data_IF_508345840229
#
_entry.id   IF_508345840229
#
_cell.length_a   1.000
_cell.length_b   1.000
_cell.length_c   1.000
_cell.angle_alpha   90.00
_cell.angle_beta   90.00
_cell.angle_gamma   90.00
#
_symmetry.space_group_name_H-M   'P 1'
#
loop_
_entity.id
_entity.type
_entity.pdbx_description
1 polymer ?
#
# COMPACT_ATOMS: atom_id res chain seq x y z
N UNK A 1 12.42 -11.89 -2.46
CA UNK A 1 13.19 -10.75 -3.53
C UNK A 1 11.72 -9.98 -4.07
N UNK A 2 10.74 -10.57 -4.53
CA UNK A 2 9.62 -10.30 -5.67
C UNK A 2 9.31 -8.73 -4.92
N UNK A 3 8.58 -9.00 -3.17
CA UNK A 3 7.92 -8.24 -2.01
C UNK A 3 8.56 -7.45 -1.92
N UNK A 4 10.10 -7.27 -1.96
CA UNK A 4 10.76 -6.45 -1.21
C UNK A 4 11.41 -5.31 -2.72
N UNK A 5 11.47 -5.89 -3.78
CA UNK A 5 11.95 -5.10 -5.24
C UNK A 5 10.42 -4.47 -5.65
N UNK A 6 9.38 -4.78 -5.07
CA UNK A 6 7.85 -3.89 -5.51
C UNK A 6 8.02 -3.21 -4.84
N UNK A 7 8.41 -3.13 -3.59
CA UNK A 7 8.36 -1.62 -2.71
C UNK A 7 9.72 -0.74 -3.11
N UNK A 8 10.27 -1.36 -3.49
CA UNK A 8 11.57 -0.79 -3.96
C UNK A 8 11.31 0.20 -5.28
N UNK A 9 10.28 -0.65 -6.29
CA UNK A 9 10.12 0.02 -7.24
C UNK A 9 8.42 1.52 -6.98
N UNK A 10 7.75 0.97 -5.84
CA UNK A 10 7.22 2.13 -5.54
C UNK A 10 7.63 2.92 -4.82
N UNK A 11 8.53 2.87 -4.36
CA UNK A 11 9.51 3.95 -3.81
C UNK A 11 10.07 4.88 -4.41
N UNK A 12 10.98 4.60 -5.96
CA UNK A 12 11.13 5.12 -7.06
C UNK A 12 10.21 6.44 -7.48
N UNK A 13 8.56 5.74 -7.48
CA UNK A 13 7.78 6.34 -7.97
C UNK A 13 7.06 7.39 -7.23
N UNK A 14 6.49 6.88 -5.89
CA UNK A 14 5.79 7.57 -4.96
C UNK A 14 6.67 8.52 -4.69
N UNK A 15 7.77 8.53 -4.00
CA UNK A 15 8.49 9.07 -3.27
C UNK A 15 8.25 10.89 -3.45
N UNK A 16 8.36 11.57 -4.86
CA UNK A 16 7.99 12.91 -5.11
C UNK A 16 6.64 13.24 -4.63
N UNK A 17 5.91 12.36 -4.42
CA UNK A 17 4.40 12.76 -4.58
C UNK A 17 3.81 12.70 -3.33
N UNK A 18 3.94 11.80 -2.15
CA UNK A 18 3.83 11.44 -0.81
C UNK A 18 4.92 10.74 0.32
N UNK A 19 6.33 11.31 -0.50
CA UNK A 19 7.31 10.44 0.84
C UNK A 19 6.93 8.82 1.22
N UNK A 20 6.23 8.13 0.37
CA UNK A 20 5.82 6.85 -0.32
C UNK A 20 5.24 6.37 1.01
N UNK A 21 3.96 5.92 1.48
CA UNK A 21 3.68 5.38 3.03
C UNK A 21 3.41 4.06 1.83
N UNK A 22 2.60 3.52 1.52
CA UNK A 22 2.02 2.15 1.60
C UNK A 22 2.05 1.23 2.43
N UNK A 23 2.19 1.67 3.81
CA UNK A 23 2.36 1.04 5.25
C UNK A 23 1.77 1.85 6.09
N UNK A 24 0.73 1.91 6.73
CA UNK A 24 -0.05 2.65 7.89
C UNK A 24 1.01 2.77 9.25
N UNK A 25 1.74 1.35 9.53
CA UNK A 25 2.13 1.38 10.37
C UNK A 25 4.22 2.19 10.28
N UNK A 26 4.06 2.44 8.99
CA UNK A 26 5.41 3.38 8.82
C UNK A 26 5.01 4.77 8.73
N UNK A 27 4.07 4.94 8.26
CA UNK A 27 3.30 6.40 8.44
C UNK A 27 3.03 7.08 9.63
N UNK A 28 2.73 6.09 11.00
CA UNK A 28 2.23 6.33 12.18
C UNK A 28 3.24 6.94 12.87
N UNK A 29 4.52 6.24 12.19
CA UNK A 29 6.14 6.09 13.89
C UNK A 29 6.30 7.86 13.63
N UNK A 30 6.50 8.26 12.26
CA UNK A 30 6.88 9.63 12.16
C UNK A 30 6.06 10.32 12.59
N UNK A 31 4.76 10.49 11.69
CA UNK A 31 3.49 11.60 12.24
C UNK A 31 3.56 11.59 13.57
N UNK A 32 3.49 10.70 14.64
CA UNK A 32 3.57 10.87 16.12
C UNK A 32 4.86 11.70 16.64
N UNK A 33 6.15 12.15 16.09
CA UNK A 33 6.82 12.87 16.19
C UNK A 33 7.29 14.05 15.53
N UNK A 34 7.12 13.96 14.39
CA UNK A 34 6.67 15.37 14.01
C UNK A 34 5.36 16.09 14.00
N UNK A 35 4.01 15.71 14.54
CA UNK A 35 2.83 16.41 14.87
C UNK A 35 2.26 17.37 13.85
N UNK A 36 1.81 18.28 14.01
CA UNK A 36 0.93 19.28 13.42
C UNK A 36 0.45 18.71 11.94
N UNK A 37 0.78 18.99 10.61
CA UNK A 37 0.51 18.65 9.09
C UNK A 37 0.47 17.06 9.58
N UNK A 38 1.29 16.73 9.59
CA UNK A 38 1.65 15.45 9.97
C UNK A 38 0.50 14.16 10.07
N UNK A 39 0.12 14.88 10.96
CA UNK A 39 -1.02 13.95 12.54
C UNK A 39 -2.55 14.16 11.34
N UNK A 40 -2.34 15.25 11.34
CA UNK A 40 -4.00 15.99 10.44
C UNK A 40 -4.03 14.99 8.82
N UNK A 41 -2.74 14.62 8.43
CA UNK A 41 -2.94 14.06 6.96
C UNK A 41 -2.88 12.23 6.91
N UNK A 42 -2.54 11.71 8.18
CA UNK A 42 -2.11 10.41 8.63
C UNK A 42 -3.24 9.52 8.11
N UNK A 43 -4.65 9.94 8.12
CA UNK A 43 -5.99 9.14 8.05
C UNK A 43 -5.61 9.25 6.57
N UNK A 44 -5.05 9.80 5.23
CA UNK A 44 -4.78 9.14 3.79
C UNK A 44 -3.89 8.02 4.04
N UNK A 45 -2.95 8.49 4.98
CA UNK A 45 -1.99 7.04 5.23
C UNK A 45 -2.55 5.67 5.60
N UNK A 46 -3.81 5.34 6.35
CA UNK A 46 -4.73 4.59 6.52
C UNK A 46 -5.17 4.25 5.83
N UNK A 47 -6.18 4.67 5.15
CA UNK A 47 -7.59 4.69 4.84
C UNK A 47 -7.24 3.90 2.56
N UNK A 48 -5.97 4.65 2.25
CA UNK A 48 -5.25 4.47 0.68
C UNK A 48 -5.08 3.29 0.94
N UNK A 49 -3.93 2.97 1.73
CA UNK A 49 -3.57 1.60 1.82
C UNK A 49 -4.28 0.33 1.82
N UNK A 50 -5.20 0.54 3.06
CA UNK A 50 -5.80 -0.57 3.43
C UNK A 50 -6.98 -0.60 2.19
N UNK A 51 -7.47 0.11 1.61
CA UNK A 51 -7.90 0.33 0.15
C UNK A 51 -7.39 -0.27 -1.14
N UNK A 52 -6.50 0.04 -1.41
CA UNK A 52 -5.21 -0.76 -2.27
C UNK A 52 -5.03 -2.42 -2.22
N UNK A 53 -4.97 -2.19 -0.61
CA UNK A 53 -4.65 -4.08 -0.34
C UNK A 53 -5.91 -4.81 -0.90
N UNK A 54 -7.29 -4.52 -0.41
CA UNK A 54 -8.78 -4.99 -0.74
C UNK A 54 -8.94 -5.16 -1.89
N UNK A 55 -8.26 -3.54 -2.81
CA UNK A 55 -8.56 -4.16 -4.49
C UNK A 55 -7.20 -5.16 -5.24
N UNK A 56 -6.39 -5.13 -4.71
CA UNK A 56 -5.43 -5.79 -5.35
C UNK A 56 -5.89 -7.58 -4.64
N UNK A 57 -6.28 -7.56 -3.66
CA UNK A 57 -6.80 -9.13 -2.63
C UNK A 57 -7.77 -9.73 -4.36
N UNK A 58 -8.82 -8.90 -4.37
CA UNK A 58 -9.82 -8.91 -5.22
C UNK A 58 -9.76 -9.33 -6.25
N UNK A 59 -8.48 -8.68 -7.20
CA UNK A 59 -7.58 -8.67 -8.68
C UNK A 59 -7.29 -9.69 -8.66
N UNK A 60 -6.52 -10.18 -7.51
CA UNK A 60 -5.71 -11.75 -7.38
C UNK A 60 -6.77 -12.33 -7.32
N UNK A 61 -7.61 -12.46 -7.05
CA UNK A 61 -8.31 -13.59 -6.77
C UNK A 61 -9.17 -14.05 -7.78
N UNK A 62 -9.71 -12.52 -8.52
CA UNK A 62 -10.29 -12.81 -9.69
C UNK A 62 -9.17 -13.66 -10.88
N UNK A 63 -8.58 -13.51 -10.71
CA UNK A 63 -7.27 -13.88 -11.91
C UNK A 63 -7.24 -15.42 -11.34
N UNK A 64 -7.27 -15.86 -10.35
CA UNK A 64 -6.56 -17.02 -9.60
C UNK A 64 -7.90 -17.89 -9.98
N UNK A 65 -9.38 -17.30 -9.41
CA UNK A 65 -10.28 -18.21 -9.97
C UNK A 65 -10.54 -18.71 -11.50
N UNK A 66 -10.17 -17.80 -12.65
CA UNK A 66 -10.48 -18.67 -13.91
C UNK A 66 -9.20 -20.00 -14.19
N UNK A 67 -8.23 -19.73 -13.47
CA UNK A 67 -7.11 -20.79 -13.00
C UNK A 67 -7.57 -22.24 -12.56
N UNK A 68 -8.36 -22.34 -11.55
CA UNK A 68 -8.86 -23.21 -10.86
C UNK A 68 -10.16 -23.95 -11.61
N UNK A 69 -11.04 -23.12 -12.47
CA UNK A 69 -12.37 -23.98 -13.13
C UNK A 69 -11.23 -24.33 -14.63
N UNK A 70 -10.19 -23.84 -15.33
CA UNK A 70 -9.94 -24.40 -16.02
C UNK A 70 -8.77 -25.72 -16.17
N UNK A 71 -8.14 -25.83 -14.61
CA UNK A 71 -7.46 -26.81 -14.27
C UNK A 71 -8.12 -27.85 -13.66
N UNK A 72 -9.50 -27.79 -13.67
CA UNK A 72 -10.65 -29.28 -13.02
C UNK A 72 -11.42 -29.52 -14.25
#
# INVERSE_FOLDING_TARGET
>A
LAIGLALVLVHIVCIPITGTSVNPARSIGPALFEGGAALRQLWLFIVAPFLGAAIAAFVWKGITVEKDITAA
#
